data_IF_700897309261
#
_entry.id   IF_700897309261
#
_cell.length_a   1.000
_cell.length_b   1.000
_cell.length_c   1.000
_cell.angle_alpha   90.00
_cell.angle_beta   90.00
_cell.angle_gamma   90.00
#
_symmetry.space_group_name_H-M   'P 1'
#
loop_
_entity.id
_entity.type
_entity.pdbx_description
1 polymer ?
#
# COMPACT_ATOMS: atom_id res chain seq x y z
N UNK A 1 -13.32 27.96 -9.05
CA UNK A 1 -13.34 27.50 -7.56
C UNK A 1 -13.02 25.91 -7.21
N UNK A 2 -11.48 25.82 -7.86
CA UNK A 2 -11.32 24.46 -6.91
C UNK A 2 -11.58 24.22 -5.36
N UNK A 3 -12.61 23.33 -5.58
CA UNK A 3 -13.00 22.75 -4.47
C UNK A 3 -11.49 22.22 -3.57
N UNK A 4 -11.25 22.26 -2.48
CA UNK A 4 -9.88 22.03 -1.79
C UNK A 4 -10.36 20.55 -1.07
N UNK A 5 -9.88 19.55 -1.89
CA UNK A 5 -10.06 17.96 -1.02
C UNK A 5 -9.36 18.28 0.43
N UNK A 6 -10.55 18.07 1.25
CA UNK A 6 -10.09 17.53 2.90
C UNK A 6 -9.42 15.74 2.93
N UNK A 7 -8.31 16.60 2.85
CA UNK A 7 -7.32 14.99 2.50
C UNK A 7 -7.10 14.21 3.86
N UNK A 8 -7.56 14.96 5.52
CA UNK A 8 -7.98 13.77 6.15
C UNK A 8 -9.16 12.98 6.12
N UNK A 9 -9.74 13.76 6.02
CA UNK A 9 -11.62 12.98 5.56
C UNK A 9 -11.36 11.85 4.65
N UNK A 10 -10.25 12.21 3.92
CA UNK A 10 -9.98 11.02 2.35
C UNK A 10 -9.34 9.66 2.99
N UNK A 11 -8.18 10.67 3.77
CA UNK A 11 -7.28 9.46 4.43
C UNK A 11 -8.10 8.80 5.28
N UNK A 12 -8.69 8.85 6.36
CA UNK A 12 -9.70 8.76 7.52
C UNK A 12 -10.85 7.33 6.77
N UNK A 13 -11.32 7.75 5.77
CA UNK A 13 -12.43 6.86 4.70
C UNK A 13 -11.95 5.89 3.88
N UNK A 14 -10.28 5.99 3.47
CA UNK A 14 -9.53 5.11 2.94
C UNK A 14 -9.57 4.43 4.21
N UNK A 15 -8.69 4.01 5.05
CA UNK A 15 -8.45 3.02 6.47
C UNK A 15 -9.61 2.76 6.71
N UNK A 16 -10.97 3.36 6.87
CA UNK A 16 -12.03 3.02 7.18
C UNK A 16 -12.56 1.49 6.54
N UNK A 17 -12.63 2.19 5.24
CA UNK A 17 -12.84 1.16 3.80
C UNK A 17 -11.79 0.10 3.94
N UNK A 18 -10.82 0.29 4.06
CA UNK A 18 -9.51 -0.70 3.46
C UNK A 18 -9.41 -1.82 4.83
N UNK A 19 -9.52 -1.04 5.90
CA UNK A 19 -9.01 -1.64 7.43
C UNK A 19 -7.47 -1.29 7.41
N UNK A 20 -7.05 -0.36 6.11
CA UNK A 20 -5.44 -0.53 6.43
C UNK A 20 -4.96 0.80 6.95
N UNK A 21 -3.73 1.11 8.06
CA UNK A 21 -3.28 2.09 8.40
C UNK A 21 -2.79 2.99 7.15
N UNK A 22 -3.37 4.56 6.84
CA UNK A 22 -2.95 5.12 6.57
C UNK A 22 -2.34 6.58 6.82
N UNK A 23 -1.80 6.90 5.88
CA UNK A 23 -0.25 7.66 6.51
C UNK A 23 -0.50 9.08 5.20
N UNK A 24 -0.08 10.34 5.81
CA UNK A 24 0.19 11.62 4.89
C UNK A 24 1.34 11.93 5.26
N UNK A 25 2.36 12.67 4.34
CA UNK A 25 2.70 12.90 4.14
C UNK A 25 3.61 14.48 3.39
N UNK A 26 4.05 15.49 4.11
CA UNK A 26 4.67 16.61 3.57
C UNK A 26 5.91 16.34 3.15
N UNK A 27 6.36 16.44 2.39
CA UNK A 27 8.04 15.64 2.14
C UNK A 27 8.02 14.87 2.56
N UNK A 28 8.76 14.99 3.83
CA UNK A 28 9.30 13.42 5.00
C UNK A 28 8.77 13.47 6.39
N UNK A 29 7.88 14.65 6.42
CA UNK A 29 7.22 15.23 7.83
C UNK A 29 6.05 14.83 7.90
N UNK A 30 5.54 13.59 8.66
CA UNK A 30 4.49 12.79 8.81
C UNK A 30 3.24 13.68 9.14
N UNK A 31 2.13 14.18 8.36
CA UNK A 31 1.41 15.31 8.91
C UNK A 31 -0.14 14.97 9.31
N UNK A 32 -0.32 13.46 8.98
CA UNK A 32 -1.27 12.74 9.30
C UNK A 32 -1.36 10.87 9.54
N UNK A 33 -1.94 10.53 10.23
CA UNK A 33 -1.84 9.16 10.42
C UNK A 33 -2.95 8.62 11.20
N UNK A 34 -3.86 7.63 10.39
CA UNK A 34 -5.10 6.74 10.90
C UNK A 34 -4.86 5.16 10.43
N UNK A 35 -5.11 4.56 11.59
CA UNK A 35 -5.37 3.17 11.52
C UNK A 35 -6.84 2.93 12.49
N UNK A 36 -7.52 1.85 12.15
CA UNK A 36 -8.50 1.06 12.56
C UNK A 36 -7.79 0.12 13.71
N UNK A 37 -6.81 -0.08 13.33
CA UNK A 37 -6.10 -1.35 14.53
C UNK A 37 -4.57 -0.70 15.15
N UNK A 38 -4.85 -0.92 16.31
CA UNK A 38 -3.85 -0.59 17.47
C UNK A 38 -2.74 -1.06 16.96
N UNK A 39 -1.70 -0.05 16.53
CA UNK A 39 -0.20 -0.75 16.59
C UNK A 39 0.60 0.31 17.62
N UNK A 40 1.05 -0.54 18.63
CA UNK A 40 2.40 -0.11 19.13
C UNK A 40 3.46 0.92 18.51
N UNK A 41 3.87 0.03 17.70
CA UNK A 41 4.79 0.98 16.75
C UNK A 41 4.25 0.69 15.40
N UNK A 42 4.93 1.50 14.02
CA UNK A 42 4.50 2.03 12.99
C UNK A 42 5.24 0.49 12.23
N UNK A 43 4.51 -0.80 11.46
CA UNK A 43 5.55 -1.54 10.75
C UNK A 43 6.09 -0.90 9.48
N UNK A 44 5.72 0.54 8.88
CA UNK A 44 6.04 1.26 8.06
C UNK A 44 7.52 1.65 8.15
N UNK A 45 7.99 1.29 9.09
CA UNK A 45 9.46 2.24 9.65
C UNK A 45 10.39 1.37 9.33
N UNK A 46 10.44 -0.08 8.44
CA UNK A 46 10.95 -1.11 8.17
C UNK A 46 11.17 -0.74 6.95
N UNK A 47 10.36 -0.21 6.36
CA UNK A 47 10.49 -0.16 4.69
C UNK A 47 10.32 1.68 4.44
N UNK A 48 10.22 2.22 5.09
CA UNK A 48 10.33 3.82 5.30
C UNK A 48 10.66 4.31 3.89
N UNK A 49 12.15 4.36 3.87
CA UNK A 49 13.51 4.57 2.96
C UNK A 49 12.90 4.07 1.49
N UNK A 50 12.62 3.12 0.98
CA UNK A 50 12.49 2.21 -0.24
C UNK A 50 10.61 2.80 -1.09
N UNK A 51 10.11 3.17 0.55
CA UNK A 51 8.92 3.21 -0.08
C UNK A 51 8.76 5.06 -0.53
N UNK A 52 9.55 5.30 -0.03
CA UNK A 52 9.99 6.77 -0.38
C UNK A 52 11.07 7.42 -2.05
N UNK A 53 11.35 6.11 -1.99
CA UNK A 53 12.14 6.43 -3.04
C UNK A 53 11.55 5.75 -4.31
N UNK A 54 9.83 5.66 -4.27
CA UNK A 54 9.16 5.48 -5.36
C UNK A 54 8.85 7.01 -6.05
N UNK A 55 9.09 7.55 -6.94
CA UNK A 55 9.19 9.04 -7.55
C UNK A 55 7.56 8.63 -8.39
N UNK A 56 6.95 7.58 -8.72
CA UNK A 56 6.13 7.92 -9.74
C UNK A 56 4.83 8.19 -9.04
N UNK A 57 3.58 8.93 -9.71
CA UNK A 57 2.20 9.36 -8.87
C UNK A 57 1.29 7.97 -8.00
N UNK A 58 1.72 7.22 -8.72
CA UNK A 58 1.36 5.56 -8.07
C UNK A 58 2.56 5.02 -8.08
N UNK A 59 2.32 3.86 -6.82
CA UNK A 59 3.30 2.70 -6.85
C UNK A 59 3.08 1.86 -5.47
N UNK A 60 3.80 0.68 -5.32
CA UNK A 60 3.51 -0.40 -4.39
C UNK A 60 5.12 -0.50 -3.97
N UNK A 61 5.53 -1.19 -2.87
CA UNK A 61 6.79 -1.64 -2.39
C UNK A 61 6.63 -3.10 -1.43
N UNK A 62 6.96 -4.00 -2.03
CA UNK A 62 6.59 -5.49 -0.86
C UNK A 62 7.59 -5.25 -0.43
N UNK A 63 7.23 -6.27 0.61
CA UNK A 63 8.51 -6.36 1.67
C UNK A 63 8.94 -7.96 1.53
N UNK A 64 10.40 -7.87 2.08
CA UNK A 64 10.60 -9.54 2.27
C UNK A 64 9.75 -10.24 3.05
N UNK A 65 8.61 -10.17 3.82
CA UNK A 65 7.29 -10.99 4.34
C UNK A 65 5.97 -10.52 3.65
N UNK A 66 6.56 -10.10 2.66
CA UNK A 66 4.68 -10.10 1.37
C UNK A 66 4.01 -9.77 2.11
N UNK A 67 4.23 -8.43 3.06
CA UNK A 67 3.58 -7.25 3.00
C UNK A 67 4.10 -5.86 2.16
N UNK A 68 2.72 -5.57 2.30
CA UNK A 68 2.99 -4.19 0.66
C UNK A 68 2.43 -3.11 1.25
N UNK A 69 2.89 -2.25 0.49
CA UNK A 69 2.71 -0.44 0.73
C UNK A 69 2.68 0.00 -0.35
N UNK A 70 1.22 0.40 -0.07
CA UNK A 70 0.68 1.27 -1.97
C UNK A 70 0.99 3.03 -1.75
N UNK A 71 1.50 3.62 -2.67
CA UNK A 71 1.69 5.12 -2.60
C UNK A 71 1.48 5.71 -3.22
N UNK A 72 0.90 6.75 -3.24
CA UNK A 72 0.17 8.10 -4.11
C UNK A 72 0.76 9.30 -3.78
N UNK A 73 1.75 9.72 -4.65
CA UNK A 73 2.29 10.86 -4.68
C UNK A 73 1.93 12.14 -5.47
N UNK A 74 1.33 13.36 -4.96
CA UNK A 74 0.32 14.49 -5.37
C UNK A 74 1.39 15.86 -4.85
N UNK A 75 1.60 16.74 -5.21
CA UNK A 75 1.99 18.47 -4.91
C UNK A 75 2.80 18.19 -3.90
N UNK A 76 3.61 17.59 -4.01
CA UNK A 76 4.77 17.26 -2.69
C UNK A 76 4.45 16.81 -1.31
N UNK A 77 3.14 16.49 -1.62
CA UNK A 77 2.59 15.34 -0.37
C UNK A 77 2.99 13.81 -1.07
N UNK A 78 2.37 12.81 0.14
CA UNK A 78 2.29 11.41 -0.06
C UNK A 78 1.59 10.60 0.52
N UNK A 79 0.67 9.86 0.06
CA UNK A 79 -0.09 9.11 0.64
C UNK A 79 0.37 7.93 0.88
N UNK A 80 0.13 7.03 2.09
CA UNK A 80 0.69 5.12 1.59
C UNK A 80 -0.13 4.65 2.50
N UNK A 81 -0.35 3.78 2.09
CA UNK A 81 -1.84 2.52 2.72
C UNK A 81 -1.01 1.57 3.34
N UNK A 82 -1.39 0.95 3.88
CA UNK A 82 -0.83 -0.55 4.52
C UNK A 82 0.17 -0.73 6.21
N UNK A 83 0.57 -1.74 6.54
CA UNK A 83 0.80 -2.57 5.53
C UNK A 83 -0.96 -3.49 5.20
N UNK A 84 -0.84 -3.90 4.24
CA UNK A 84 -1.73 -5.67 3.93
C UNK A 84 -1.00 -6.19 2.76
N UNK A 85 -1.38 -7.49 3.28
CA UNK A 85 -1.16 -9.06 2.35
C UNK A 85 -2.49 -9.56 2.15
N UNK A 86 -2.15 -10.54 1.05
CA UNK A 86 -3.23 -11.52 0.62
C UNK A 86 -2.75 -12.66 1.50
N UNK A 87 -2.07 -13.28 1.99
CA UNK A 87 -1.30 -14.40 2.91
C UNK A 87 -1.18 -13.96 4.51
N UNK A 88 -2.28 -14.65 5.09
CA UNK A 88 -1.78 -14.43 6.94
C UNK A 88 -0.45 -14.98 6.99
N UNK A 89 0.48 -13.93 8.03
CA UNK A 89 1.59 -14.50 8.53
C UNK A 89 1.71 -15.20 9.35
N UNK A 90 2.81 -15.96 9.20
CA UNK A 90 3.03 -17.15 10.31
C UNK A 90 3.28 -16.05 11.94
N UNK A 91 3.53 -16.48 12.99
CA UNK A 91 4.22 -16.19 14.25
C UNK A 91 5.31 -15.62 14.10
N UNK A 92 6.36 -16.36 13.51
CA UNK A 92 7.86 -16.65 13.35
C UNK A 92 7.87 -14.74 12.67
N UNK A 93 7.24 -14.87 11.66
CA UNK A 93 7.88 -13.46 10.83
C UNK A 93 6.55 -12.19 11.41
N UNK A 94 5.90 -12.64 12.41
CA UNK A 94 5.50 -11.33 12.92
C UNK A 94 6.73 -10.93 14.30
N UNK A 95 7.14 -11.95 14.68
CA UNK A 95 8.63 -11.86 15.86
C UNK A 95 9.41 -11.38 14.97
N UNK A 96 9.86 -11.35 13.59
CA UNK A 96 10.97 -10.48 13.14
C UNK A 96 10.34 -9.11 12.31
N UNK A 97 9.79 -8.99 12.27
CA UNK A 97 9.12 -7.74 11.98
C UNK A 97 9.19 -6.79 13.18
N UNK A 98 8.49 -7.33 14.29
CA UNK A 98 8.53 -6.72 15.43
C UNK A 98 9.97 -6.29 16.50
N UNK A 99 10.88 -7.13 15.64
CA UNK A 99 12.28 -7.47 16.72
C UNK A 99 12.94 -6.37 15.35
N UNK A 100 13.25 -6.27 14.24
CA UNK A 100 13.41 -5.38 13.04
C UNK A 100 12.89 -3.81 13.35
N UNK A 101 11.75 -3.40 13.59
CA UNK A 101 11.53 -2.02 14.17
C UNK A 101 11.67 -2.02 15.55
N UNK A 102 12.38 -2.60 16.38
CA UNK A 102 12.51 -2.07 17.97
C UNK A 102 11.29 -2.12 18.51
N UNK A 103 10.17 -2.82 18.27
CA UNK A 103 9.07 -2.89 19.30
C UNK A 103 9.43 -3.50 20.93
N UNK A 104 9.38 -2.84 22.04
CA UNK A 104 9.26 -2.83 23.37
C UNK A 104 8.86 -4.29 23.60
N UNK A 105 9.75 -5.19 24.36
CA UNK A 105 9.41 -6.89 25.38
C UNK A 105 8.05 -6.44 25.22
N UNK A 106 7.66 -5.08 26.59
CA UNK A 106 6.51 -5.07 26.88
C UNK A 106 4.66 -5.22 25.96
N UNK A 107 5.25 -4.24 24.59
CA UNK A 107 4.01 -4.56 23.51
C UNK A 107 4.16 -5.64 22.27
N UNK A 108 4.74 -6.58 22.82
CA UNK A 108 5.52 -7.48 21.41
C UNK A 108 3.85 -8.18 21.25
N UNK A 109 3.34 -8.38 22.08
CA UNK A 109 2.17 -9.33 22.06
C UNK A 109 1.11 -8.52 21.33
N UNK A 110 0.78 -7.24 21.91
CA UNK A 110 0.02 -6.26 21.29
C UNK A 110 0.02 -5.67 19.96
N UNK A 111 1.43 -5.63 19.63
CA UNK A 111 1.74 -5.38 18.12
C UNK A 111 1.23 -6.99 17.42
N UNK A 112 1.50 -8.20 17.76
CA UNK A 112 1.43 -9.28 16.93
C UNK A 112 -0.26 -9.42 16.64
N UNK A 113 -0.64 -8.96 17.41
CA UNK A 113 -2.30 -9.17 18.21
C UNK A 113 -3.23 -7.55 17.16
N UNK A 114 -2.44 -6.76 16.82
CA UNK A 114 -2.26 -5.71 16.24
C UNK A 114 -2.62 -6.19 14.81
N UNK A 115 -1.36 -6.11 14.24
CA UNK A 115 -0.67 -7.14 13.04
C UNK A 115 -1.70 -8.10 12.01
N UNK A 116 -1.79 -9.01 13.23
CA UNK A 116 -3.18 -10.17 13.13
C UNK A 116 -4.37 -9.68 12.45
N UNK A 117 -5.03 -8.47 13.27
CA UNK A 117 -5.91 -7.47 12.96
C UNK A 117 -6.28 -6.90 11.86
N UNK A 118 -5.05 -6.99 11.10
CA UNK A 118 -4.95 -5.75 9.53
C UNK A 118 -6.15 -7.32 8.60
N UNK A 119 -7.38 -6.37 8.24
CA UNK A 119 -7.72 -6.88 7.06
C UNK A 119 -6.81 -7.60 5.58
N UNK A 120 -6.29 -8.98 5.15
CA UNK A 120 -6.26 -9.20 4.10
C UNK A 120 -6.80 -8.75 3.35
N UNK A 121 -6.07 -8.02 2.05
CA UNK A 121 -6.52 -7.43 0.65
C UNK A 121 -5.77 -7.94 -0.58
N UNK A 122 -6.16 -8.52 -1.67
CA UNK A 122 -5.59 -8.35 -2.69
C UNK A 122 -4.40 -7.36 -3.24
N UNK A 123 -3.28 -7.65 -3.51
CA UNK A 123 -2.53 -6.59 -4.56
C UNK A 123 -2.93 -5.80 -4.89
N UNK A 124 -3.82 -6.53 -6.11
CA UNK A 124 -4.58 -5.43 -7.26
C UNK A 124 -5.82 -4.58 -6.58
N UNK A 125 -6.30 -5.14 -5.68
CA UNK A 125 -7.81 -4.40 -5.01
C UNK A 125 -7.11 -3.16 -4.51
N UNK A 126 -6.15 -2.84 -3.94
CA UNK A 126 -5.27 -2.24 -3.15
C UNK A 126 -4.52 -1.47 -4.51
N UNK A 127 -4.31 -1.86 -5.67
CA UNK A 127 -3.43 -0.37 -6.73
C UNK A 127 -5.02 -0.22 -7.15
N UNK A 128 -5.82 -0.98 -7.48
CA UNK A 128 -7.21 -0.38 -7.70
C UNK A 128 -7.54 1.10 -7.19
N UNK A 129 -7.63 0.60 -5.80
CA UNK A 129 -7.65 1.91 -5.02
C UNK A 129 -6.99 2.86 -4.92
N UNK A 130 -6.04 2.56 -5.26
CA UNK A 130 -4.82 3.67 -5.53
C UNK A 130 -4.76 4.55 -6.57
N UNK A 131 -5.24 4.29 -7.81
CA UNK A 131 -5.93 4.43 -9.44
C UNK A 131 -6.94 5.37 -8.95
N UNK A 132 -7.75 5.29 -7.79
CA UNK A 132 -8.90 5.73 -8.01
C UNK A 132 -8.29 7.36 -7.37
N UNK A 133 -7.87 7.22 -6.11
CA UNK A 133 -7.17 8.41 -4.84
C UNK A 133 -6.23 9.15 -6.23
N UNK A 134 -5.79 8.92 -7.06
CA UNK A 134 -4.82 9.03 -7.75
C UNK A 134 -5.37 10.26 -8.53
N UNK A 135 -7.05 9.88 -9.42
CA UNK A 135 -7.54 10.39 -10.15
C UNK A 135 -8.17 11.64 -9.27
N UNK A 136 -8.41 11.22 -8.19
CA UNK A 136 -8.79 12.42 -7.07
C UNK A 136 -7.53 13.58 -6.92
N UNK A 137 -6.30 13.03 -6.48
CA UNK A 137 -5.74 13.75 -5.95
C UNK A 137 -5.05 15.07 -6.86
N UNK A 138 -5.00 14.19 -8.62
CA UNK A 138 -3.44 14.74 -9.11
C UNK A 138 -4.86 14.81 -10.62
N UNK A 139 -5.71 16.04 -10.25
CA UNK A 139 -6.35 16.38 -11.53
C UNK A 139 -6.99 16.08 -12.37
N UNK A 140 -7.52 14.47 -11.96
CA UNK A 140 -8.18 13.83 -13.12
C UNK A 140 -6.83 12.81 -13.92
N UNK A 141 -6.11 12.53 -13.37
CA UNK A 141 -4.95 11.94 -14.00
C UNK A 141 -5.73 10.22 -13.97
N UNK A 142 -5.56 9.62 -15.36
CA UNK A 142 -6.17 8.20 -14.86
C UNK A 142 -5.41 7.08 -15.08
N UNK A 143 -4.83 6.46 -13.92
CA UNK A 143 -4.05 5.57 -14.61
C UNK A 143 -4.44 3.95 -13.98
N UNK A 144 -4.10 2.51 -14.88
CA UNK A 144 -4.97 1.56 -14.85
C UNK A 144 -3.48 0.69 -14.14
N UNK A 145 -3.95 -0.75 -13.62
CA UNK A 145 -2.98 -1.21 -13.29
C UNK A 145 -2.06 -1.71 -14.22
N UNK A 146 -2.22 -1.62 -15.58
CA UNK A 146 -0.81 -2.17 -16.24
C UNK A 146 -0.25 -0.99 -16.83
N UNK A 147 -0.25 0.47 -15.99
CA UNK A 147 0.51 0.96 -15.66
C UNK A 147 1.48 1.14 -14.15
N UNK A 148 1.42 0.44 -13.52
CA UNK A 148 1.90 0.58 -12.22
C UNK A 148 2.18 -0.67 -12.17
N UNK A 149 1.91 -2.06 -12.86
CA UNK A 149 2.35 -3.30 -12.12
C UNK A 149 3.76 -3.63 -13.12
N UNK A 150 4.96 -3.95 -12.71
CA UNK A 150 5.60 -4.33 -13.11
C UNK A 150 5.56 -5.35 -14.35
N UNK A 151 5.53 -5.38 -15.56
CA UNK A 151 5.11 -6.62 -16.23
C UNK A 151 6.37 -7.45 -15.87
N UNK A 152 6.44 -8.53 -15.45
CA UNK A 152 7.71 -9.56 -15.67
C UNK A 152 7.52 -10.17 -16.67
N UNK A 153 8.59 -9.95 -17.31
CA UNK A 153 8.91 -10.58 -18.77
C UNK A 153 8.18 -12.23 -18.96
N UNK A 154 8.30 -12.98 -18.03
CA UNK A 154 7.02 -14.04 -18.00
C UNK A 154 5.62 -13.77 -18.33
N UNK A 155 4.99 -13.28 -17.69
CA UNK A 155 3.72 -12.20 -17.81
C UNK A 155 3.52 -12.34 -19.74
N UNK A 156 4.25 -11.08 -19.92
CA UNK A 156 4.47 -10.70 -21.42
C UNK A 156 4.43 -12.07 -22.28
N UNK A 157 5.26 -12.86 -22.13
CA UNK A 157 5.31 -14.30 -22.94
C UNK A 157 3.73 -14.89 -23.01
N UNK A 158 3.05 -14.68 -22.00
CA UNK A 158 2.34 -15.45 -21.41
C UNK A 158 0.70 -14.81 -22.17
N UNK A 159 0.77 -13.45 -22.37
CA UNK A 159 -0.38 -12.47 -22.78
C UNK A 159 -0.17 -12.90 -24.74
N UNK A 160 0.74 -13.07 -24.92
CA UNK A 160 1.26 -12.83 -26.41
C UNK A 160 1.06 -14.48 -26.91
N UNK A 161 0.97 -15.39 -26.11
CA UNK A 161 1.04 -16.57 -26.22
C UNK A 161 -0.75 -16.75 -26.24
N UNK A 162 -1.11 -16.15 -25.29
CA UNK A 162 -2.80 -16.44 -24.95
C UNK A 162 -3.54 -15.62 -26.10
N UNK A 163 -3.20 -14.62 -26.52
CA UNK A 163 -3.41 -13.60 -27.67
C UNK A 163 -3.29 -14.58 -29.53
N UNK A 164 -2.21 -14.93 -29.36
CA UNK A 164 -2.10 -16.06 -30.70
C UNK A 164 -3.26 -17.32 -30.80
N UNK A 165 -3.23 -17.48 -29.86
CA UNK A 165 -4.49 -19.05 -29.51
C UNK A 165 -6.28 -18.41 -30.05
N UNK A 166 -6.20 -17.28 -29.47
CA UNK A 166 -7.18 -16.83 -29.49
C UNK A 166 -8.16 -16.18 -30.96
N UNK A 167 -6.59 -15.93 -31.94
CA UNK A 167 -6.81 -15.26 -33.21
C UNK A 167 -7.04 -16.34 -34.36
N UNK A 168 -6.15 -17.66 -33.75
CA UNK A 168 -6.08 -18.76 -34.55
C UNK A 168 -7.81 -19.67 -34.80
N UNK A 169 -8.67 -19.61 -33.50
CA UNK A 169 -9.89 -20.06 -33.64
C UNK A 169 -10.87 -18.85 -33.73
N UNK A 170 -10.83 -18.27 -34.76
CA UNK A 170 -11.73 -17.23 -35.43
C UNK A 170 -11.87 -17.15 -36.58
#
# INVERSE_FOLDING_TARGET
MSEKIDLKYLCTNLGNLSGMPVRLYDGETLIFYYSIVALPKDPFLSCKKEVFEIADHVGYFVTPHDNYYGVVNFSGKRLVVGPTRQIPLSEQELHEIAFEIDVPIADVSDFIAGMKSIVPMPLMSVLQMLCIVNHVLNEGETLSLSDISIVEPEQENLIETLGAEAVERA
#
